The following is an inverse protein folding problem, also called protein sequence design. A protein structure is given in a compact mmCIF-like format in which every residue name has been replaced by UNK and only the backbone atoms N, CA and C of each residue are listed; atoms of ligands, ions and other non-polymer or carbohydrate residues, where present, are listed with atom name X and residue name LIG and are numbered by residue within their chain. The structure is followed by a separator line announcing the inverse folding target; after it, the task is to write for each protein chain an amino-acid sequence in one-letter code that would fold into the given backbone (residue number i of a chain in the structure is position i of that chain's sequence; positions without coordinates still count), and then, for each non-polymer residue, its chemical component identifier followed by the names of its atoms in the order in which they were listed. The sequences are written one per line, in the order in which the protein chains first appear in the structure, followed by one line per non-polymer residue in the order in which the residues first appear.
data_IF_514626103464
#
_entry.id   IF_514626103464
#
_cell.length_a   1.000
_cell.length_b   1.000
_cell.length_c   1.000
_cell.angle_alpha   90.00
_cell.angle_beta   90.00
_cell.angle_gamma   90.00
#
_symmetry.space_group_name_H-M   'P 1'
#
loop_
_entity.id
_entity.type
_entity.pdbx_description
1 polymer ?
#
# COMPACT_ATOMS: atom_id res chain seq x y z
N UNK A 1 19.25 -11.16 36.81
CA UNK A 1 18.06 -10.83 35.78
C UNK A 1 18.60 -9.84 34.41
N UNK A 2 18.97 -10.72 33.28
CA UNK A 2 19.50 -10.14 32.01
C UNK A 2 18.85 -9.27 31.34
N UNK A 3 19.45 -7.91 31.66
CA UNK A 3 19.17 -6.55 31.02
C UNK A 3 18.86 -6.82 29.88
N UNK A 4 18.37 -6.25 29.12
CA UNK A 4 17.50 -6.38 27.69
C UNK A 4 18.42 -5.31 27.00
N UNK A 5 19.56 -5.41 26.29
CA UNK A 5 20.28 -4.32 25.58
C UNK A 5 20.01 -4.29 24.39
N UNK A 6 18.64 -3.17 23.99
CA UNK A 6 18.15 -2.92 22.77
C UNK A 6 19.35 -2.22 21.97
N UNK A 7 19.88 -3.17 21.24
CA UNK A 7 20.39 -2.69 19.80
C UNK A 7 19.73 -1.49 18.98
N UNK A 8 19.81 -0.43 18.90
CA UNK A 8 19.16 0.38 18.16
C UNK A 8 19.27 0.38 16.58
N UNK A 9 20.59 -0.10 16.22
CA UNK A 9 20.25 -0.40 14.28
C UNK A 9 19.91 -2.20 14.77
N UNK A 10 19.77 -2.63 15.79
CA UNK A 10 19.02 -3.72 14.83
C UNK A 10 17.46 -3.62 14.94
N UNK A 11 17.01 -2.80 15.97
CA UNK A 11 15.95 -2.06 15.97
C UNK A 11 15.12 -1.43 14.73
N UNK A 12 16.07 -0.55 14.13
CA UNK A 12 15.83 -0.11 13.04
C UNK A 12 15.58 -1.12 12.08
N UNK A 13 16.34 -1.73 11.69
CA UNK A 13 16.38 -2.98 10.79
C UNK A 13 15.17 -3.68 10.66
N UNK A 14 15.17 -4.19 11.33
CA UNK A 14 13.78 -4.81 11.95
C UNK A 14 12.66 -3.71 11.59
N UNK A 15 12.51 -2.69 12.11
CA UNK A 15 11.45 -1.53 11.83
C UNK A 15 11.54 -1.77 9.90
N UNK A 16 12.63 -1.24 9.69
CA UNK A 16 12.73 -0.90 7.92
C UNK A 16 12.54 -2.35 7.23
N UNK A 17 12.57 -3.46 7.94
CA UNK A 17 12.43 -4.68 6.87
C UNK A 17 10.55 -4.87 7.08
N UNK A 18 9.84 -5.08 8.15
CA UNK A 18 9.03 -4.79 8.36
C UNK A 18 7.90 -4.03 7.79
N UNK A 19 8.51 -2.41 7.75
CA UNK A 19 7.86 -1.40 6.73
C UNK A 19 7.44 -1.74 5.00
N UNK A 20 9.07 -2.48 5.37
CA UNK A 20 9.56 -3.13 3.64
C UNK A 20 8.04 -4.24 3.01
N UNK A 21 8.18 -5.02 3.57
CA UNK A 21 6.84 -6.02 3.79
C UNK A 21 5.64 -5.85 3.32
N UNK A 22 5.03 -4.96 4.80
CA UNK A 22 4.11 -4.23 4.32
C UNK A 22 3.70 -3.29 2.99
N UNK A 23 4.76 -2.64 2.76
CA UNK A 23 4.98 -1.54 1.44
C UNK A 23 4.40 -2.95 0.36
N UNK A 24 5.36 -3.78 0.34
CA UNK A 24 5.61 -4.71 -1.25
C UNK A 24 4.23 -5.17 -1.31
N UNK A 25 3.55 -5.76 -0.14
CA UNK A 25 2.29 -6.08 -0.39
C UNK A 25 1.27 -5.12 -0.94
N UNK A 26 1.01 -3.84 -0.49
CA UNK A 26 0.11 -2.61 -0.28
C UNK A 26 0.40 -2.60 -2.51
N UNK A 27 1.48 -2.33 -2.94
CA UNK A 27 2.29 -2.45 -3.97
C UNK A 27 2.16 -3.76 -4.62
N UNK A 28 2.12 -4.75 -4.62
CA UNK A 28 1.32 -5.82 -5.25
C UNK A 28 -0.13 -5.71 -5.99
N UNK A 29 -0.85 -5.46 -4.55
CA UNK A 29 -2.35 -5.00 -4.43
C UNK A 29 -2.30 -4.01 -5.43
N UNK A 30 -1.93 -2.98 -5.28
CA UNK A 30 -2.02 -2.12 -6.02
C UNK A 30 -1.95 -2.15 -8.08
N UNK A 31 -0.95 -2.44 -8.08
CA UNK A 31 -0.72 -3.13 -9.46
C UNK A 31 -1.42 -4.23 -10.24
N UNK A 32 -2.21 -4.72 -8.71
CA UNK A 32 -3.17 -5.81 -9.71
C UNK A 32 -4.75 -5.02 -10.05
N UNK A 33 -4.78 -4.31 -9.24
CA UNK A 33 -6.04 -2.82 -9.37
C UNK A 33 -5.66 -2.30 -11.00
N UNK A 34 -4.68 -1.63 -10.79
CA UNK A 34 -4.30 -0.83 -12.02
C UNK A 34 -4.58 -1.55 -13.25
N UNK A 35 -4.09 -2.97 -13.24
CA UNK A 35 -3.46 -3.77 -14.22
C UNK A 35 -5.08 -4.13 -15.06
N UNK A 36 -6.06 -4.49 -13.98
CA UNK A 36 -7.79 -4.69 -14.24
C UNK A 36 -8.15 -3.50 -14.47
N UNK A 37 -7.92 -2.44 -13.92
CA UNK A 37 -9.07 -1.42 -13.96
C UNK A 37 -8.59 0.10 -14.52
N UNK A 38 -7.39 -0.27 -15.09
CA UNK A 38 -6.91 1.01 -15.54
C UNK A 38 -7.75 1.74 -16.88
N UNK A 39 -8.22 3.19 -16.94
CA UNK A 39 -9.00 3.60 -17.97
C UNK A 39 -10.64 3.16 -17.61
N UNK A 40 -10.56 2.75 -16.62
CA UNK A 40 -12.34 2.26 -15.94
C UNK A 40 -12.23 3.67 -15.53
N UNK A 41 -13.99 3.69 -15.22
CA UNK A 41 -14.62 4.95 -14.12
C UNK A 41 -14.18 4.44 -12.38
N UNK A 42 -13.84 5.53 -11.77
CA UNK A 42 -13.79 5.82 -10.32
C UNK A 42 -14.91 4.37 -9.33
N UNK A 43 -16.15 5.00 -10.35
CA UNK A 43 -17.22 3.67 -9.40
C UNK A 43 -17.13 2.46 -9.85
N UNK A 44 -15.84 1.87 -10.50
CA UNK A 44 -15.64 0.58 -10.89
C UNK A 44 -14.50 0.09 -10.08
N UNK A 45 -13.31 1.19 -9.83
CA UNK A 45 -12.46 1.06 -9.09
C UNK A 45 -12.12 1.26 -7.51
N UNK A 46 -13.01 2.32 -7.03
CA UNK A 46 -13.50 2.52 -5.64
C UNK A 46 -13.50 0.89 -4.83
N UNK A 47 -14.68 0.25 -5.46
CA UNK A 47 -14.81 -0.73 -4.49
C UNK A 47 -14.17 -2.28 -4.45
N UNK A 48 -13.06 -1.78 -6.21
CA UNK A 48 -11.92 -3.03 -6.53
C UNK A 48 -10.98 -2.40 -5.40
N UNK A 49 -10.35 -1.50 -5.78
CA UNK A 49 -9.56 -0.71 -4.57
C UNK A 49 -9.45 -1.01 -3.15
N UNK A 50 -10.76 -0.70 -2.60
CA UNK A 50 -11.33 -1.20 -1.25
C UNK A 50 -11.03 -2.16 -1.13
N UNK A 51 -11.17 -3.30 -1.71
CA UNK A 51 -10.99 -4.62 -1.52
C UNK A 51 -9.95 -5.32 -1.06
N UNK A 52 -8.79 -4.58 -2.18
CA UNK A 52 -7.74 -4.75 -2.27
C UNK A 52 -6.74 -4.49 -0.94
N UNK A 53 -6.76 -3.30 -0.87
CA UNK A 53 -6.20 -2.69 0.54
C UNK A 53 -6.52 -3.15 1.55
N UNK A 54 -7.81 -3.37 1.88
CA UNK A 54 -8.42 -4.48 3.00
C UNK A 54 -7.43 -5.55 3.26
N UNK A 55 -6.82 -5.90 2.06
CA UNK A 55 -6.19 -7.30 2.51
C UNK A 55 -4.75 -6.89 3.00
N UNK A 56 -4.32 -5.83 3.25
CA UNK A 56 -3.07 -5.43 3.50
C UNK A 56 -2.78 -4.91 4.87
N UNK A 57 -2.43 -4.02 5.66
CA UNK A 57 -2.09 -3.35 6.73
C UNK A 57 -2.22 -1.95 6.16
N UNK A 58 -2.75 -1.18 5.63
CA UNK A 58 -3.08 -0.31 4.61
C UNK A 58 -4.54 0.09 5.01
N UNK A 59 -4.52 0.92 6.17
CA UNK A 59 -6.44 1.42 5.50
C UNK A 59 -5.96 3.29 5.44
N UNK A 60 -7.13 3.06 3.94
CA UNK A 60 -6.76 3.87 3.14
C UNK A 60 -8.97 4.88 3.53
N UNK A 61 -9.01 6.36 3.67
CA UNK A 61 -9.53 7.35 4.09
C UNK A 61 -10.99 6.65 2.90
N UNK A 62 -11.99 7.28 2.41
CA UNK A 62 -13.02 7.70 1.60
C UNK A 62 -12.15 8.48 0.80
N UNK A 63 -11.70 9.35 0.98
CA UNK A 63 -11.15 10.28 -0.08
C UNK A 63 -10.24 10.19 -0.54
N UNK A 64 -8.98 9.36 -0.09
CA UNK A 64 -7.80 8.44 -0.61
C UNK A 64 -8.38 7.55 -1.76
N UNK A 65 -9.07 6.75 -1.13
CA UNK A 65 -9.51 5.58 -1.99
C UNK A 65 -10.35 6.24 -3.72
N UNK A 66 -10.87 7.13 -3.30
CA UNK A 66 -11.82 8.03 -4.86
C UNK A 66 -10.37 8.46 -5.24
N UNK A 67 -9.47 9.34 -4.60
CA UNK A 67 -8.27 9.81 -5.14
C UNK A 67 -7.45 8.82 -6.17
N UNK A 68 -6.98 8.06 -5.06
CA UNK A 68 -6.67 6.78 -5.60
C UNK A 68 -7.35 5.99 -6.79
N UNK A 69 -8.32 5.62 -7.08
CA UNK A 69 -9.07 5.41 -8.13
C UNK A 69 -9.30 6.03 -9.15
N UNK A 70 -9.35 7.90 -9.11
CA UNK A 70 -9.06 8.83 -10.15
C UNK A 70 -7.44 8.68 -10.70
N UNK A 71 -6.97 8.58 -9.89
CA UNK A 71 -5.10 8.25 -11.05
C UNK A 71 -5.06 6.36 -11.72
N UNK A 72 -5.56 5.98 -10.90
CA UNK A 72 -5.58 4.39 -11.93
C UNK A 72 -6.71 4.98 -12.90
N UNK A 73 -7.90 5.31 -12.65
CA UNK A 73 -8.74 5.70 -13.97
C UNK A 73 -7.69 6.62 -15.17
N UNK A 74 -7.25 7.23 -14.44
CA UNK A 74 -6.61 8.41 -15.52
C UNK A 74 -5.31 7.48 -16.11
N UNK A 75 -5.11 6.35 -15.86
CA UNK A 75 -3.70 5.83 -16.15
C UNK A 75 -2.72 6.00 -16.00
N UNK A 76 -2.81 6.15 -14.53
CA UNK A 76 -1.51 6.70 -13.43
C UNK A 76 -1.32 5.61 -12.61
N UNK A 77 0.04 5.15 -12.85
CA UNK A 77 0.19 3.86 -11.65
C UNK A 77 0.26 4.43 -10.20
N UNK A 78 0.02 3.96 -9.56
CA UNK A 78 0.66 4.57 -8.00
C UNK A 78 2.40 3.54 -7.20
N UNK A 79 2.92 4.15 -7.36
CA UNK A 79 4.07 3.58 -6.33
C UNK A 79 4.70 4.05 -5.32
N UNK A 80 5.01 3.09 -4.25
CA UNK A 80 5.33 3.30 -3.25
C UNK A 80 6.72 3.51 -2.99
N UNK A 81 7.45 4.48 -3.09
CA UNK A 81 8.85 4.73 -3.12
C UNK A 81 9.55 4.62 -1.42
N UNK A 82 10.11 3.68 -1.07
CA UNK A 82 11.02 2.87 -0.04
C UNK A 82 12.40 3.82 -0.29
N UNK A 83 12.69 5.00 0.30
CA UNK A 83 13.92 5.35 -0.24
C UNK A 83 14.94 4.84 0.95
#
# INVERSE_FOLDING_TARGET
MGGFKLDKRALDKLAQSAVKDVVQDAQKQLDKVYHQHKGASVSVIEPALRRAMSSTSMQLDKAQLREWAQMIGDGNQIEFRTR
#
